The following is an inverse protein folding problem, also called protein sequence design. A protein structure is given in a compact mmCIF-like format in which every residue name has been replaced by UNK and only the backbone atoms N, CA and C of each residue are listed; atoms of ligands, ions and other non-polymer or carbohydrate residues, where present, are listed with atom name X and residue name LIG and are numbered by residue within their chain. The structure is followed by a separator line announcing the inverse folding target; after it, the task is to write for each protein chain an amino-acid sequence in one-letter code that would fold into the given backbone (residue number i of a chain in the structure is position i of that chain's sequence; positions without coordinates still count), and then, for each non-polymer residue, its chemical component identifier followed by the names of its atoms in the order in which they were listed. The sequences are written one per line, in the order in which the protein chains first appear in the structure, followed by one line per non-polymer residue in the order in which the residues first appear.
data_IF_920081454375
#
_entry.id   IF_920081454375
#
_cell.length_a   1.000
_cell.length_b   1.000
_cell.length_c   1.000
_cell.angle_alpha   90.00
_cell.angle_beta   90.00
_cell.angle_gamma   90.00
#
_symmetry.space_group_name_H-M   'P 1'
#
loop_
_entity.id
_entity.type
_entity.pdbx_description
1 polymer ?
#
# COMPACT_ATOMS: atom_id res chain seq x y z
N UNK A 1 0.83 60.25 -57.54
CA UNK A 1 1.64 59.33 -56.76
C UNK A 1 1.79 60.43 -55.24
N UNK A 2 1.56 62.02 -55.32
CA UNK A 2 1.49 62.47 -53.89
C UNK A 2 0.01 62.58 -52.55
N UNK A 3 -0.88 62.27 -53.34
CA UNK A 3 -1.44 61.71 -52.49
C UNK A 3 -1.69 60.74 -51.97
N UNK A 4 -1.19 60.13 -52.03
CA UNK A 4 -1.21 58.37 -51.19
C UNK A 4 -0.20 58.91 -50.04
N UNK A 5 0.73 59.61 -50.74
CA UNK A 5 1.77 59.73 -49.64
C UNK A 5 1.28 61.01 -48.87
N UNK A 6 0.47 61.88 -49.05
CA UNK A 6 0.43 62.91 -47.99
C UNK A 6 -1.03 61.71 -46.89
N UNK A 7 -1.71 61.05 -47.39
CA UNK A 7 -2.47 60.31 -46.84
C UNK A 7 -1.83 59.05 -45.69
N UNK A 8 -1.17 58.48 -46.35
CA UNK A 8 -0.18 58.35 -45.29
C UNK A 8 0.71 58.95 -44.31
N UNK A 9 0.81 59.74 -44.72
CA UNK A 9 1.78 60.57 -44.05
C UNK A 9 1.02 61.52 -42.36
N UNK A 10 -0.44 61.47 -43.02
CA UNK A 10 -1.51 62.34 -42.20
C UNK A 10 -1.90 60.95 -41.02
N UNK A 11 -1.72 59.75 -41.36
CA UNK A 11 -1.77 58.60 -40.52
C UNK A 11 -1.22 58.70 -39.77
N UNK A 12 0.14 58.56 -40.24
CA UNK A 12 1.41 58.62 -39.39
C UNK A 12 1.81 59.55 -38.16
N UNK A 13 1.01 60.70 -38.38
CA UNK A 13 0.71 61.86 -37.70
C UNK A 13 -0.50 62.16 -36.73
N UNK A 14 -1.20 61.18 -36.08
CA UNK A 14 -2.03 60.63 -35.51
C UNK A 14 -1.24 60.74 -34.37
N UNK A 15 -1.08 61.19 -33.02
CA UNK A 15 -0.47 61.05 -31.82
C UNK A 15 -1.09 60.15 -30.65
N UNK A 16 -2.03 59.47 -31.27
CA UNK A 16 -2.78 58.65 -30.09
C UNK A 16 -2.96 57.20 -30.22
N UNK A 17 -2.26 56.96 -31.13
CA UNK A 17 -2.54 55.25 -31.28
C UNK A 17 -0.73 54.98 -30.84
N UNK A 18 0.31 55.72 -31.13
CA UNK A 18 1.81 55.65 -30.18
C UNK A 18 2.31 56.14 -28.73
N UNK A 19 0.92 57.24 -28.34
CA UNK A 19 1.32 57.68 -27.28
C UNK A 19 0.82 56.43 -25.99
N UNK A 20 -0.08 55.62 -26.66
CA UNK A 20 -0.27 54.52 -25.26
C UNK A 20 0.91 53.38 -25.67
N UNK A 21 1.51 53.64 -26.65
CA UNK A 21 2.63 52.31 -26.59
C UNK A 21 3.11 51.88 -25.43
N UNK A 22 4.04 52.98 -25.09
CA UNK A 22 4.84 52.75 -23.43
C UNK A 22 3.69 52.54 -22.25
N UNK A 23 2.68 53.36 -21.96
CA UNK A 23 2.15 53.00 -20.94
C UNK A 23 1.37 51.52 -21.37
N UNK A 24 0.73 50.94 -22.62
CA UNK A 24 0.86 49.55 -22.50
C UNK A 24 2.02 48.46 -22.59
N UNK A 25 3.29 48.83 -23.00
CA UNK A 25 4.46 48.03 -22.67
C UNK A 25 5.12 48.10 -21.08
N UNK A 26 4.87 49.34 -20.01
CA UNK A 26 4.70 48.94 -18.60
C UNK A 26 3.99 48.08 -18.20
N UNK A 27 2.83 48.02 -18.30
CA UNK A 27 1.45 47.19 -17.91
C UNK A 27 2.01 45.41 -18.46
N UNK A 28 2.61 45.52 -19.28
CA UNK A 28 2.84 44.11 -20.43
C UNK A 28 4.17 43.54 -19.45
N UNK A 29 5.00 44.43 -18.85
CA UNK A 29 6.13 43.60 -18.33
C UNK A 29 6.28 43.41 -17.18
N UNK A 30 5.57 43.76 -15.91
CA UNK A 30 5.07 42.79 -14.76
C UNK A 30 4.62 41.28 -15.20
N UNK A 31 3.81 40.97 -16.41
CA UNK A 31 2.83 40.09 -17.19
C UNK A 31 4.07 39.22 -17.64
N UNK A 32 4.90 39.33 -18.66
CA UNK A 32 6.31 38.67 -19.09
C UNK A 32 7.40 38.66 -18.20
N UNK A 33 7.77 39.46 -17.05
CA UNK A 33 7.91 39.02 -15.86
C UNK A 33 7.68 37.35 -14.93
N UNK A 34 6.27 37.69 -14.81
CA UNK A 34 5.86 36.69 -14.38
C UNK A 34 6.34 34.74 -15.03
N UNK A 35 5.54 35.72 -16.31
CA UNK A 35 5.92 34.39 -17.46
C UNK A 35 6.88 34.12 -17.36
N UNK A 36 8.19 34.35 -17.49
CA UNK A 36 9.76 34.56 -17.87
C UNK A 36 9.99 33.86 -16.17
N UNK A 37 9.11 34.56 -15.43
CA UNK A 37 9.83 33.37 -13.57
C UNK A 37 9.15 32.12 -13.59
N UNK A 38 8.19 32.65 -14.01
CA UNK A 38 7.47 30.89 -13.59
C UNK A 38 7.99 29.74 -14.80
N UNK A 39 8.43 30.24 -16.20
CA UNK A 39 9.30 29.56 -17.11
C UNK A 39 10.52 29.02 -16.31
N UNK A 40 11.41 29.73 -16.09
CA UNK A 40 12.79 29.77 -15.02
C UNK A 40 12.64 28.88 -13.80
N UNK A 41 11.25 28.96 -12.66
CA UNK A 41 11.18 27.97 -11.77
C UNK A 41 10.42 26.58 -12.53
N UNK A 42 9.64 26.49 -13.46
CA UNK A 42 9.36 25.22 -14.25
C UNK A 42 10.48 24.59 -14.48
N UNK A 43 11.25 24.91 -15.51
CA UNK A 43 12.75 24.83 -15.62
C UNK A 43 13.41 24.07 -14.62
N UNK A 44 14.16 25.06 -13.60
CA UNK A 44 14.99 25.11 -12.29
C UNK A 44 14.38 23.85 -11.75
N UNK A 45 12.72 23.90 -11.67
CA UNK A 45 11.96 22.38 -11.05
C UNK A 45 12.29 21.16 -11.62
N UNK A 46 13.07 20.26 -11.20
CA UNK A 46 13.22 18.77 -11.26
C UNK A 46 12.41 18.21 -10.58
N UNK A 47 12.17 17.87 -10.27
CA UNK A 47 10.96 17.07 -8.92
C UNK A 47 12.44 15.72 -9.14
N UNK A 48 12.68 15.61 -8.24
CA UNK A 48 13.51 14.46 -7.74
C UNK A 48 12.85 13.11 -8.58
N UNK A 49 11.57 13.03 -8.00
CA UNK A 49 10.80 11.87 -8.79
C UNK A 49 10.71 11.73 -10.00
N UNK A 50 10.71 13.18 -10.70
CA UNK A 50 10.74 12.65 -12.36
C UNK A 50 12.00 12.48 -13.13
N UNK A 51 13.23 12.39 -12.73
CA UNK A 51 14.75 12.01 -13.15
C UNK A 51 14.37 10.71 -13.47
N UNK A 52 13.52 9.91 -13.03
CA UNK A 52 13.62 8.56 -13.89
C UNK A 52 12.42 7.97 -15.11
N UNK A 53 11.91 8.90 -15.49
CA UNK A 53 10.78 8.87 -16.47
C UNK A 53 11.28 9.48 -17.76
N UNK A 54 12.25 10.01 -18.27
CA UNK A 54 12.83 10.41 -19.77
C UNK A 54 14.51 9.71 -19.80
N UNK A 55 14.63 8.73 -19.43
CA UNK A 55 15.27 8.47 -20.29
C UNK A 55 14.85 6.78 -21.28
N UNK A 56 14.63 7.18 -22.68
CA UNK A 56 14.92 6.07 -23.49
C UNK A 56 16.38 6.18 -24.40
N UNK A 57 16.42 5.14 -24.98
CA UNK A 57 17.92 4.73 -25.35
C UNK A 57 19.09 4.66 -25.88
N UNK A 58 20.44 4.78 -25.55
CA UNK A 58 21.52 4.96 -26.59
C UNK A 58 22.63 4.24 -25.76
N UNK A 59 23.00 3.18 -27.23
CA UNK A 59 23.72 2.17 -26.60
C UNK A 59 25.28 1.65 -26.03
N UNK A 60 25.23 0.33 -25.17
CA UNK A 60 26.88 0.20 -25.25
C UNK A 60 27.60 0.60 -24.21
N UNK A 61 27.73 0.08 -23.23
CA UNK A 61 29.02 -0.75 -22.00
C UNK A 61 29.37 0.30 -21.51
N UNK A 62 29.20 0.38 -20.25
CA UNK A 62 29.82 0.71 -19.13
C UNK A 62 28.87 0.13 -17.86
N UNK A 63 29.53 -0.39 -16.99
CA UNK A 63 29.22 -0.66 -15.45
C UNK A 63 27.58 -0.31 -14.99
N UNK A 64 26.75 -1.41 -15.41
CA UNK A 64 25.85 -1.50 -14.69
C UNK A 64 26.25 -1.16 -13.34
N UNK A 65 24.97 -0.49 -12.14
CA UNK A 65 25.19 -0.07 -10.75
C UNK A 65 24.61 -1.64 -10.01
N UNK A 66 25.41 -1.78 -9.00
CA UNK A 66 25.07 -3.73 -8.45
C UNK A 66 23.28 -3.10 -7.94
N UNK A 67 22.17 -3.82 -9.09
CA UNK A 67 21.06 -4.01 -8.80
C UNK A 67 21.34 -5.10 -7.93
N UNK A 68 20.64 -5.02 -6.62
CA UNK A 68 20.91 -5.93 -5.81
C UNK A 68 19.54 -7.57 -5.97
N UNK A 69 20.70 -7.88 -6.38
CA UNK A 69 20.20 -9.59 -6.59
C UNK A 69 20.01 -10.34 -5.38
N UNK A 70 19.33 -11.16 -5.75
CA UNK A 70 18.48 -11.75 -4.19
C UNK A 70 20.02 -12.27 -3.23
N UNK A 71 21.15 -12.33 -3.63
CA UNK A 71 21.68 -12.67 -2.93
C UNK A 71 22.56 -11.63 -1.71
N UNK A 72 22.56 -10.33 -2.80
CA UNK A 72 22.31 -8.99 -2.13
C UNK A 72 22.11 -8.80 -0.86
N UNK A 73 20.69 -9.91 -0.61
CA UNK A 73 19.36 -9.63 0.47
C UNK A 73 19.94 -10.69 1.29
N UNK A 74 20.54 -12.12 0.96
CA UNK A 74 20.42 -13.27 1.92
C UNK A 74 22.15 -12.76 2.32
N UNK A 75 22.70 -11.81 2.00
CA UNK A 75 24.04 -11.62 3.05
C UNK A 75 23.53 -10.11 3.90
N UNK A 76 22.15 -9.72 3.60
CA UNK A 76 21.95 -8.73 4.70
C UNK A 76 20.62 -9.49 6.03
N UNK A 77 20.97 -10.78 6.24
CA UNK A 77 20.10 -11.48 7.13
C UNK A 77 21.00 -11.69 8.58
N UNK A 78 20.15 -12.20 9.63
CA UNK A 78 20.94 -11.66 11.05
C UNK A 78 21.56 -13.25 11.13
N UNK A 79 22.98 -13.03 11.99
CA UNK A 79 23.62 -14.33 11.56
C UNK A 79 23.06 -15.71 12.54
N UNK A 80 21.68 -15.09 12.82
CA UNK A 80 21.27 -16.12 13.66
C UNK A 80 20.57 -17.31 12.70
N UNK A 81 20.25 -17.06 11.41
CA UNK A 81 19.69 -18.38 10.56
C UNK A 81 20.67 -18.56 9.73
N UNK A 82 22.13 -18.12 9.73
CA UNK A 82 23.36 -18.87 9.13
C UNK A 82 23.87 -20.07 9.49
N UNK A 83 23.22 -20.54 10.61
CA UNK A 83 24.36 -21.86 11.07
C UNK A 83 23.63 -22.94 10.10
N UNK A 84 24.85 -23.72 9.68
CA UNK A 84 24.64 -25.06 9.41
C UNK A 84 24.12 -26.15 10.31
N UNK A 85 23.20 -26.74 9.91
CA UNK A 85 22.60 -27.76 10.33
C UNK A 85 23.49 -29.33 10.50
N UNK A 86 24.34 -29.37 10.86
CA UNK A 86 25.37 -30.61 11.32
C UNK A 86 25.53 -31.08 12.31
N UNK A 87 24.77 -31.87 12.87
CA UNK A 87 25.47 -33.15 13.68
C UNK A 87 24.21 -33.95 13.54
N UNK A 88 24.10 -35.16 12.78
CA UNK A 88 23.78 -36.23 12.96
C UNK A 88 23.80 -37.01 14.77
N UNK A 89 22.44 -37.23 15.57
CA UNK A 89 22.57 -37.94 16.37
C UNK A 89 21.01 -38.78 16.40
N UNK A 90 21.25 -39.81 15.87
CA UNK A 90 19.80 -40.76 16.33
C UNK A 90 18.64 -40.85 17.56
N UNK A 91 17.57 -40.27 16.98
CA UNK A 91 16.30 -40.76 17.77
C UNK A 91 15.23 -40.89 16.83
N UNK A 92 14.59 -41.91 17.14
CA UNK A 92 13.61 -42.66 16.40
C UNK A 92 12.28 -42.08 16.25
N UNK A 93 11.26 -42.27 15.22
CA UNK A 93 10.16 -42.65 14.74
C UNK A 93 9.00 -41.84 16.06
N UNK A 94 8.17 -40.61 15.17
CA UNK A 94 6.60 -41.03 16.08
C UNK A 94 6.06 -39.64 15.65
N UNK A 95 5.45 -40.01 14.36
CA UNK A 95 4.18 -39.39 13.85
C UNK A 95 3.12 -39.38 14.75
N UNK A 96 2.41 -37.92 14.92
CA UNK A 96 1.47 -37.78 15.79
C UNK A 96 0.41 -36.23 15.10
N UNK A 97 -0.12 -37.21 14.30
CA UNK A 97 -1.16 -36.15 13.97
C UNK A 97 -1.96 -35.86 15.02
N UNK A 98 -2.84 -34.60 14.97
CA UNK A 98 -3.65 -34.04 16.12
C UNK A 98 -5.22 -33.72 14.98
N UNK A 99 -5.99 -34.53 15.30
CA UNK A 99 -7.14 -34.51 14.86
C UNK A 99 -7.79 -33.92 15.94
N UNK A 100 -8.64 -32.46 16.32
CA UNK A 100 -9.24 -31.94 17.63
C UNK A 100 -10.76 -32.63 17.42
N UNK A 101 -11.31 -33.64 18.28
CA UNK A 101 -12.77 -34.25 17.53
C UNK A 101 -13.59 -33.23 19.31
N UNK A 102 -14.64 -32.92 18.53
CA UNK A 102 -16.05 -31.93 19.04
C UNK A 102 -16.61 -32.88 19.99
N UNK A 103 -16.62 -32.37 21.31
CA UNK A 103 -17.79 -32.99 22.50
C UNK A 103 -18.63 -31.93 22.60
N UNK A 104 -19.88 -32.27 22.73
CA UNK A 104 -20.77 -31.06 22.95
C UNK A 104 -21.41 -32.13 24.22
N UNK A 105 -21.21 -31.06 25.02
CA UNK A 105 -22.15 -31.09 26.48
C UNK A 105 -22.31 -29.93 26.89
N UNK A 106 -23.82 -29.60 27.07
CA UNK A 106 -24.57 -28.44 27.08
C UNK A 106 -24.42 -28.26 28.96
N UNK A 107 -24.10 -26.93 29.31
CA UNK A 107 -23.93 -26.31 30.56
C UNK A 107 -24.10 -25.00 30.35
N UNK A 108 -25.47 -24.30 30.83
CA UNK A 108 -26.23 -22.95 30.78
C UNK A 108 -25.54 -22.07 31.78
N UNK A 109 -24.92 -21.14 30.89
CA UNK A 109 -24.77 -20.12 31.95
C UNK A 109 -23.30 -19.65 32.89
N UNK A 110 -22.60 -19.23 32.44
CA UNK A 110 -21.78 -17.43 33.15
C UNK A 110 -21.15 -17.07 32.21
N UNK A 111 -21.31 -15.89 32.15
CA UNK A 111 -20.61 -14.89 31.48
C UNK A 111 -19.50 -14.48 31.33
N UNK A 112 -18.48 -15.60 30.84
CA UNK A 112 -16.88 -15.23 30.69
C UNK A 112 -16.83 -14.48 29.21
N UNK A 113 -16.81 -13.18 29.13
CA UNK A 113 -16.76 -12.44 28.14
C UNK A 113 -15.08 -12.82 27.57
N UNK A 114 -15.66 -13.90 26.59
CA UNK A 114 -14.36 -14.41 25.29
C UNK A 114 -14.08 -12.98 24.97
N UNK A 115 -13.21 -12.34 25.20
CA UNK A 115 -12.16 -11.27 24.83
C UNK A 115 -12.12 -11.95 22.77
N UNK A 116 -12.99 -11.18 22.35
CA UNK A 116 -13.18 -11.49 20.75
C UNK A 116 -11.97 -11.23 20.36
N UNK A 117 -11.15 -12.22 19.80
CA UNK A 117 -9.97 -12.17 19.07
C UNK A 117 -9.83 -11.45 18.08
N UNK A 118 -8.99 -10.21 18.49
CA UNK A 118 -8.95 -8.82 17.16
C UNK A 118 -8.94 -9.29 15.67
N UNK A 119 -8.54 -10.45 15.64
CA UNK A 119 -8.18 -11.45 14.28
C UNK A 119 -8.62 -12.67 14.47
N UNK A 120 -9.65 -13.32 14.28
CA UNK A 120 -10.22 -14.11 14.56
C UNK A 120 -10.87 -15.43 12.69
N UNK A 121 -11.02 -16.79 13.40
CA UNK A 121 -11.33 -18.11 12.45
C UNK A 121 -12.64 -17.37 11.10
N UNK A 122 -13.40 -16.55 11.51
CA UNK A 122 -14.06 -15.84 10.76
C UNK A 122 -13.34 -14.75 9.86
N UNK A 123 -12.27 -13.77 10.29
CA UNK A 123 -11.71 -13.22 9.33
C UNK A 123 -10.91 -14.78 8.53
N UNK A 124 -9.89 -15.60 9.03
CA UNK A 124 -9.51 -16.66 7.70
C UNK A 124 -10.36 -17.23 6.92
N UNK A 125 -11.84 -17.27 7.29
CA UNK A 125 -12.72 -18.00 6.28
C UNK A 125 -13.18 -16.94 4.95
N UNK A 126 -13.26 -15.81 5.61
CA UNK A 126 -13.18 -14.77 4.44
C UNK A 126 -11.98 -14.55 3.43
N UNK A 127 -10.84 -14.71 4.07
CA UNK A 127 -9.36 -14.68 3.29
C UNK A 127 -9.58 -15.81 2.60
N UNK A 128 -9.71 -17.52 2.80
CA UNK A 128 -10.07 -18.32 2.08
C UNK A 128 -10.95 -17.90 1.16
N UNK A 129 -12.15 -17.79 1.25
CA UNK A 129 -13.13 -17.20 0.30
C UNK A 129 -12.60 -16.65 -1.08
N UNK A 130 -11.37 -14.93 -0.30
CA UNK A 130 -11.00 -14.48 -1.53
C UNK A 130 -9.87 -15.26 -2.52
N UNK A 131 -9.52 -16.00 -1.74
CA UNK A 131 -8.12 -16.53 -2.27
C UNK A 131 -8.76 -17.51 -3.14
N UNK A 132 -9.66 -18.66 -2.95
CA UNK A 132 -10.76 -19.23 -3.72
C UNK A 132 -11.28 -18.75 -5.07
N UNK A 133 -11.09 -16.84 -5.12
CA UNK A 133 -12.74 -16.03 -6.06
C UNK A 133 -14.01 -16.99 -5.49
N UNK A 134 -14.52 -17.09 -4.52
CA UNK A 134 -16.12 -17.80 -3.95
C UNK A 134 -16.36 -16.54 -2.86
N UNK A 135 -16.13 -15.46 -3.10
CA UNK A 135 -16.38 -14.64 -2.17
C UNK A 135 -17.20 -13.69 -2.43
N UNK A 136 -17.86 -14.15 -3.47
CA UNK A 136 -19.14 -13.42 -4.37
C UNK A 136 -18.97 -11.91 -4.85
N UNK A 137 -17.95 -11.35 -4.54
CA UNK A 137 -17.93 -9.98 -5.07
C UNK A 137 -18.12 -9.60 -6.53
N UNK A 138 -18.01 -8.44 -7.33
CA UNK A 138 -17.99 -8.08 -8.76
C UNK A 138 -17.05 -8.77 -9.19
N UNK A 139 -16.73 -8.82 -10.37
CA UNK A 139 -15.97 -9.39 -10.91
C UNK A 139 -14.25 -8.34 -11.11
N UNK A 140 -13.43 -8.90 -11.34
CA UNK A 140 -12.06 -7.98 -11.26
C UNK A 140 -11.25 -7.14 -12.43
N UNK A 141 -10.99 -6.40 -12.84
CA UNK A 141 -10.62 -5.50 -13.25
C UNK A 141 -8.76 -5.52 -13.43
N UNK A 142 -8.50 -6.19 -14.66
CA UNK A 142 -6.90 -6.49 -14.50
C UNK A 142 -6.51 -4.87 -14.53
N UNK A 143 -5.21 -4.41 -13.87
CA UNK A 143 -4.78 -3.18 -13.93
C UNK A 143 -3.11 -3.40 -14.15
N UNK A 144 -2.19 -4.07 -13.88
CA UNK A 144 -1.12 -4.79 -14.14
C UNK A 144 -1.08 -6.06 -14.17
N UNK A 145 0.37 -6.32 -15.12
CA UNK A 145 0.92 -7.24 -16.03
C UNK A 145 2.31 -7.15 -15.97
N UNK A 146 3.20 -7.69 -15.24
CA UNK A 146 4.84 -8.01 -15.27
C UNK A 146 5.45 -8.34 -14.91
N UNK A 147 6.46 -8.74 -15.86
CA UNK A 147 7.36 -10.30 -15.85
C UNK A 147 8.68 -9.54 -15.65
N UNK A 148 9.19 -10.17 -14.61
CA UNK A 148 10.74 -9.83 -14.16
C UNK A 148 11.20 -11.39 -14.25
N UNK A 149 12.57 -11.16 -14.83
CA UNK A 149 13.24 -13.30 -15.07
C UNK A 149 13.03 -13.91 -13.45
N UNK A 150 13.04 -13.63 -12.48
CA UNK A 150 12.51 -14.43 -11.08
C UNK A 150 11.30 -14.05 -10.53
N UNK A 151 10.41 -12.97 -11.62
CA UNK A 151 9.26 -12.52 -10.47
C UNK A 151 8.25 -12.60 -10.88
N UNK A 152 7.07 -12.77 -11.37
CA UNK A 152 6.12 -11.89 -12.02
C UNK A 152 4.94 -11.38 -10.76
N UNK A 153 4.35 -10.50 -11.40
CA UNK A 153 3.56 -9.84 -10.73
C UNK A 153 1.99 -9.37 -11.77
N UNK A 154 1.22 -9.42 -10.74
CA UNK A 154 -0.08 -9.48 -11.26
C UNK A 154 -1.09 -8.89 -10.74
N UNK A 155 -1.81 -7.48 -10.50
CA UNK A 155 -2.89 -6.91 -10.04
C UNK A 155 -3.75 -6.59 -10.58
N UNK A 156 -4.99 -6.33 -9.64
CA UNK A 156 -6.66 -6.35 -10.22
C UNK A 156 -7.92 -5.49 -9.68
N UNK A 157 -8.52 -4.40 -10.05
CA UNK A 157 -9.25 -3.71 -8.83
C UNK A 157 -10.65 -4.07 -8.99
N UNK A 158 -11.43 -3.96 -8.17
CA UNK A 158 -12.71 -4.30 -8.17
C UNK A 158 -13.57 -2.84 -7.30
N UNK A 159 -14.74 -2.01 -8.13
CA UNK A 159 -15.53 -1.37 -7.11
C UNK A 159 -16.54 -2.49 -6.49
N UNK A 160 -16.50 -2.14 -4.82
CA UNK A 160 -17.64 -3.03 -3.96
C UNK A 160 -18.29 -2.06 -4.32
N UNK A 161 -19.72 -2.86 -3.95
CA UNK A 161 -21.14 -2.46 -4.25
C UNK A 161 -21.23 -1.29 -3.07
N UNK A 162 -20.97 -1.33 -2.01
CA UNK A 162 -20.72 -0.82 -0.22
C UNK A 162 -19.22 -0.75 -0.25
N UNK A 163 -19.03 0.69 -0.06
CA UNK A 163 -16.96 0.95 0.58
C UNK A 163 -16.28 1.62 -0.43
N UNK A 164 -15.17 1.46 0.26
CA UNK A 164 -14.03 1.87 -0.85
C UNK A 164 -13.63 0.43 -2.26
N UNK A 165 -12.60 0.62 -3.14
CA UNK A 165 -12.51 -0.37 -4.10
C UNK A 165 -11.56 -1.29 -3.27
N UNK A 166 -11.40 -1.93 -3.77
CA UNK A 166 -10.42 -3.42 -3.59
C UNK A 166 -9.76 -3.64 -4.31
N UNK A 167 -8.52 -3.98 -4.12
CA UNK A 167 -7.43 -4.40 -4.80
C UNK A 167 -7.02 -5.80 -4.48
N UNK A 168 -6.37 -6.68 -5.21
CA UNK A 168 -5.97 -8.15 -5.21
C UNK A 168 -4.45 -7.91 -6.07
N UNK A 169 -3.15 -8.48 -5.93
CA UNK A 169 -2.81 -9.00 -6.29
C UNK A 169 -1.70 -10.23 -6.35
N UNK A 170 -1.23 -10.84 -7.17
CA UNK A 170 -0.70 -12.14 -7.12
C UNK A 170 1.24 -11.92 -7.41
N UNK A 171 1.96 -12.11 -6.83
CA UNK A 171 3.28 -12.17 -7.02
C UNK A 171 3.43 -14.09 -7.29
N UNK A 172 4.99 -14.05 -8.00
CA UNK A 172 5.30 -15.60 -7.98
C UNK A 172 6.33 -14.86 -7.93
N UNK A 173 7.44 -15.64 -6.99
CA UNK A 173 8.87 -15.32 -6.79
C UNK A 173 9.28 -16.89 -6.99
N UNK A 174 10.87 -16.62 -7.96
CA UNK A 174 11.42 -17.57 -8.03
C UNK A 174 12.68 -17.91 -6.90
N UNK A 175 13.20 -18.64 -6.78
CA UNK A 175 14.18 -19.07 -5.43
C UNK A 175 13.96 -18.70 -4.17
N UNK A 176 12.90 -18.74 -3.99
CA UNK A 176 12.42 -18.46 -2.68
C UNK A 176 11.41 -19.63 -1.52
N UNK A 177 11.56 -19.60 -0.45
CA UNK A 177 10.75 -20.31 0.31
C UNK A 177 9.04 -19.60 1.14
N UNK A 178 8.35 -20.57 1.38
CA UNK A 178 7.18 -19.68 1.66
C UNK A 178 7.34 -19.14 2.93
N UNK A 179 8.67 -19.37 3.71
CA UNK A 179 9.25 -18.99 5.12
C UNK A 179 9.84 -17.35 5.16
N UNK A 180 10.69 -17.15 3.82
CA UNK A 180 11.31 -15.94 3.61
C UNK A 180 10.40 -14.84 3.51
N UNK A 181 9.15 -15.29 2.42
CA UNK A 181 8.09 -14.74 1.64
C UNK A 181 7.54 -13.81 2.83
N UNK A 182 6.95 -15.14 3.92
CA UNK A 182 6.33 -14.54 5.23
C UNK A 182 6.85 -13.70 5.80
N UNK A 183 8.14 -13.82 6.22
CA UNK A 183 9.12 -13.18 7.12
C UNK A 183 9.65 -11.66 6.50
N UNK A 184 10.04 -11.97 5.40
CA UNK A 184 10.17 -10.37 4.65
C UNK A 184 9.00 -9.38 4.66
N UNK A 185 7.62 -9.83 4.55
CA UNK A 185 6.22 -9.30 4.81
C UNK A 185 5.97 -9.00 5.84
N UNK A 186 6.51 -10.11 7.32
CA UNK A 186 6.10 -9.75 8.61
C UNK A 186 7.05 -9.18 9.21
N UNK A 187 8.27 -8.31 8.75
CA UNK A 187 9.02 -7.57 9.55
C UNK A 187 9.20 -6.67 8.99
N UNK A 188 8.23 -5.55 10.27
CA UNK A 188 8.12 -4.03 10.14
C UNK A 188 9.50 -3.41 10.57
N UNK A 189 10.68 -4.39 11.56
CA UNK A 189 11.98 -3.49 11.94
C UNK A 189 12.98 -3.50 10.47
N UNK A 190 13.15 -4.42 10.02
CA UNK A 190 13.22 -4.75 8.64
C UNK A 190 13.07 -3.38 7.64
N UNK A 191 11.83 -3.58 7.69
CA UNK A 191 11.05 -2.15 6.63
C UNK A 191 11.52 -0.91 7.18
N UNK A 192 12.26 -0.57 8.55
CA UNK A 192 12.28 1.20 8.77
C UNK A 192 13.84 0.83 8.32
N UNK A 193 14.56 -0.09 8.50
CA UNK A 193 15.89 -0.05 8.91
C UNK A 193 16.64 -0.09 7.97
N UNK A 194 15.93 -0.90 6.23
CA UNK A 194 16.36 -1.32 5.16
C UNK A 194 16.14 -0.32 4.16
N UNK A 195 15.00 0.22 4.60
CA UNK A 195 14.42 1.81 3.61
C UNK A 195 14.08 0.85 2.50
N UNK A 196 13.30 -0.23 2.77
CA UNK A 196 12.80 -1.26 1.54
C UNK A 196 10.95 -0.11 0.98
N UNK A 197 10.45 0.78 2.06
CA UNK A 197 8.87 0.91 2.23
C UNK A 197 9.66 2.38 2.73
N UNK A 198 9.77 3.36 1.82
CA UNK A 198 10.37 5.08 2.49
C UNK A 198 8.71 5.15 3.33
N UNK A 199 7.29 5.05 2.62
CA UNK A 199 6.23 5.66 3.36
C UNK A 199 6.11 4.63 4.73
N UNK A 200 6.73 4.13 5.29
CA UNK A 200 6.56 3.42 6.79
C UNK A 200 7.46 4.09 7.47
N UNK A 201 7.30 5.12 8.36
CA UNK A 201 7.94 5.99 9.47
C UNK A 201 8.24 5.60 10.49
N UNK A 202 7.30 4.93 11.02
CA UNK A 202 7.10 4.47 12.76
C UNK A 202 6.22 3.17 12.25
N UNK A 203 6.88 2.50 12.99
CA UNK A 203 5.91 1.22 14.18
C UNK A 203 6.49 0.94 15.53
N UNK A 204 5.14 0.45 16.25
CA UNK A 204 5.38 0.13 17.70
C UNK A 204 4.69 -1.29 17.94
N UNK A 205 4.98 -2.65 18.25
CA UNK A 205 4.00 -3.60 18.82
C UNK A 205 3.47 -3.13 20.08
N UNK A 206 2.23 -2.77 20.33
CA UNK A 206 1.40 -2.60 21.58
C UNK A 206 1.40 -4.06 22.44
N UNK A 207 0.70 -5.04 21.53
CA UNK A 207 0.66 -6.32 22.11
C UNK A 207 0.36 -7.42 21.41
N UNK A 208 0.54 -8.32 22.03
CA UNK A 208 1.22 -9.84 21.61
C UNK A 208 0.57 -10.88 22.13
N UNK A 209 -0.60 -11.38 21.63
CA UNK A 209 -0.73 -12.85 22.68
C UNK A 209 -0.12 -14.26 21.86
N UNK A 210 0.72 -14.57 22.67
CA UNK A 210 1.49 -15.79 23.01
C UNK A 210 0.66 -16.78 22.71
N UNK A 211 -0.52 -17.37 23.28
CA UNK A 211 -1.23 -18.34 22.31
C UNK A 211 -1.89 -18.07 21.19
N UNK A 212 -1.91 -17.10 20.68
CA UNK A 212 -2.43 -17.32 19.04
C UNK A 212 -1.99 -16.62 18.12
N UNK A 213 -0.67 -15.83 17.93
CA UNK A 213 0.13 -14.99 17.54
C UNK A 213 -0.16 -13.49 17.09
N UNK A 214 -1.55 -13.05 17.57
CA UNK A 214 -2.04 -11.84 17.75
C UNK A 214 -1.69 -10.72 17.74
N UNK A 215 -1.22 -10.26 16.85
CA UNK A 215 -0.25 -8.78 17.25
C UNK A 215 -1.24 -7.67 17.39
N UNK A 216 -0.91 -6.64 17.94
CA UNK A 216 -1.87 -5.14 17.84
C UNK A 216 -0.37 -4.07 17.81
N UNK A 217 -0.55 -3.65 16.73
CA UNK A 217 0.34 -2.44 16.16
C UNK A 217 0.21 -1.44 15.83
N UNK A 218 0.80 -0.29 16.31
CA UNK A 218 0.77 0.71 15.99
C UNK A 218 1.49 1.87 14.68
N UNK A 219 0.91 1.56 13.21
CA UNK A 219 2.04 2.50 12.23
C UNK A 219 1.53 3.83 12.10
N UNK A 220 2.69 4.77 12.03
CA UNK A 220 2.10 5.88 10.93
C UNK A 220 3.02 5.69 9.62
N UNK A 221 2.40 5.88 8.45
CA UNK A 221 2.95 5.91 6.87
C UNK A 221 2.90 7.46 6.68
N UNK A 222 4.01 7.39 5.60
CA UNK A 222 4.22 9.14 5.23
C UNK A 222 2.96 9.21 4.29
N UNK A 223 2.71 10.23 4.02
CA UNK A 223 2.08 10.68 2.60
C UNK A 223 2.95 11.77 2.17
N UNK A 224 2.26 12.30 0.65
CA UNK A 224 2.84 13.28 -0.04
C UNK A 224 2.70 14.42 0.55
N UNK A 225 2.96 15.66 0.95
CA UNK A 225 3.60 16.64 1.66
C UNK A 225 1.30 17.84 1.76
N UNK A 226 0.88 17.76 0.73
CA UNK A 226 0.06 17.70 0.11
C UNK A 226 -1.30 17.01 1.31
N UNK A 227 -0.81 15.88 1.49
CA UNK A 227 -1.56 14.60 2.48
C UNK A 227 -1.43 15.26 4.21
N UNK A 228 -1.98 14.92 5.13
CA UNK A 228 -1.73 14.76 6.54
C UNK A 228 -0.88 12.92 6.12
N UNK A 229 0.04 12.92 6.81
CA UNK A 229 0.18 11.25 7.26
C UNK A 229 -0.78 10.19 7.91
N UNK A 230 -0.89 9.40 7.78
CA UNK A 230 -1.82 8.09 7.92
C UNK A 230 -1.58 7.36 9.16
N UNK A 231 -2.40 7.22 10.04
CA UNK A 231 -2.26 6.48 11.58
C UNK A 231 -2.95 5.50 11.58
N UNK A 232 -2.39 3.97 11.85
CA UNK A 232 -3.15 2.80 11.91
C UNK A 232 -2.70 2.20 13.13
N UNK A 233 -3.76 1.73 13.98
CA UNK A 233 -3.92 0.66 15.00
C UNK A 233 -4.42 -0.37 14.51
N UNK A 234 -3.83 -1.66 14.02
CA UNK A 234 -4.25 -2.42 13.00
C UNK A 234 -3.78 -4.02 14.17
N UNK A 235 -4.77 -4.38 13.92
CA UNK A 235 -4.15 -6.15 14.29
C UNK A 235 -4.03 -7.21 13.27
N UNK A 236 -2.88 -7.86 13.41
CA UNK A 236 -2.19 -8.90 12.31
C UNK A 236 -2.32 -10.13 13.27
N UNK A 237 -2.44 -11.07 12.43
CA UNK A 237 -2.40 -12.66 12.72
C UNK A 237 -2.02 -13.52 11.48
N UNK A 238 -1.30 -14.51 11.67
CA UNK A 238 -0.76 -15.89 10.71
C UNK A 238 -0.75 -16.76 11.19
N UNK A 239 -2.06 -17.30 10.51
CA UNK A 239 -1.49 -19.29 10.15
C UNK A 239 -0.68 -19.94 9.44
N UNK A 240 -0.68 -21.06 9.86
CA UNK A 240 -0.11 -22.28 9.11
C UNK A 240 -1.12 -23.38 8.74
N UNK A 241 -1.74 -23.79 7.73
CA UNK A 241 -2.76 -24.26 7.17
C UNK A 241 -2.21 -25.17 5.74
N UNK A 242 -2.15 -26.34 5.75
CA UNK A 242 -2.13 -27.06 4.36
C UNK A 242 -0.36 -26.66 3.80
N UNK A 243 0.15 -26.57 4.31
CA UNK A 243 1.67 -26.02 3.90
C UNK A 243 1.79 -24.18 3.23
N UNK A 244 0.40 -23.68 3.32
CA UNK A 244 0.70 -22.43 3.43
C UNK A 244 0.48 -21.17 4.32
N UNK A 245 0.67 -20.34 4.44
CA UNK A 245 0.30 -18.99 5.55
C UNK A 245 -0.60 -18.78 5.21
N UNK A 246 -1.57 -18.46 5.85
CA UNK A 246 -2.30 -16.78 5.86
C UNK A 246 -2.41 -15.58 6.46
N UNK A 247 -2.61 -14.71 6.34
CA UNK A 247 -2.35 -13.69 7.19
C UNK A 247 -3.68 -12.71 7.09
N UNK A 248 -3.91 -12.03 8.33
CA UNK A 248 -4.79 -11.11 7.90
C UNK A 248 -4.15 -9.24 8.65
N UNK A 249 -4.65 -8.37 8.32
CA UNK A 249 -4.08 -7.02 8.83
C UNK A 249 -5.64 -6.61 8.79
N UNK A 250 -5.96 -6.39 10.50
CA UNK A 250 -7.29 -5.14 9.88
C UNK A 250 -7.51 -3.98 10.74
N UNK A 251 -7.46 -2.77 10.90
CA UNK A 251 -8.32 -1.98 11.99
C UNK A 251 -8.56 -2.30 12.77
N UNK A 252 -8.11 -1.83 13.90
CA UNK A 252 -9.24 -2.14 15.27
C UNK A 252 -9.28 -0.38 16.05
N UNK A 253 -10.15 -0.77 16.71
CA UNK A 253 -10.45 0.58 17.64
C UNK A 253 -9.16 0.36 18.82
N UNK A 254 -8.93 1.64 19.27
CA UNK A 254 -7.47 1.67 20.04
C UNK A 254 -7.87 3.10 21.56
N UNK A 255 -8.02 2.75 22.55
CA UNK A 255 -8.72 3.47 23.45
C UNK A 255 -7.21 4.46 23.76
N UNK A 256 -6.63 3.69 24.08
CA UNK A 256 -5.32 4.20 24.66
C UNK A 256 -4.48 4.96 23.91
N UNK A 257 -4.89 4.69 22.84
CA UNK A 257 -3.83 5.50 21.60
C UNK A 257 -5.11 6.63 20.90
N UNK A 258 -5.20 8.03 21.96
CA UNK A 258 -6.30 8.94 21.26
C UNK A 258 -6.12 9.59 20.17
N UNK A 259 -7.15 10.00 19.39
CA UNK A 259 -7.09 10.36 17.66
C UNK A 259 -6.34 11.57 18.34
N UNK A 260 -5.58 11.98 16.73
CA UNK A 260 -5.27 13.39 16.58
C UNK A 260 -5.83 14.08 15.49
N UNK A 261 -5.42 15.14 14.89
CA UNK A 261 -5.58 16.18 13.97
C UNK A 261 -4.26 15.66 13.05
N UNK A 262 -3.68 15.22 13.09
CA UNK A 262 -2.10 15.18 12.55
C UNK A 262 -1.62 14.15 13.18
N UNK A 263 -1.06 12.80 12.75
CA UNK A 263 -1.50 12.22 11.44
C UNK A 263 -2.97 11.90 11.40
N UNK A 264 -3.38 11.81 10.38
CA UNK A 264 -4.95 11.41 10.41
C UNK A 264 -5.20 9.77 10.35
N UNK A 265 -6.05 9.49 11.18
CA UNK A 265 -6.69 7.94 11.76
C UNK A 265 -7.05 7.12 10.70
N UNK A 266 -6.77 6.28 10.40
CA UNK A 266 -7.32 5.38 9.49
C UNK A 266 -8.19 4.55 9.98
N UNK A 267 -9.68 4.34 9.77
CA UNK A 267 -10.61 3.58 10.51
C UNK A 267 -10.53 2.51 10.09
N UNK A 268 -10.99 1.87 8.55
CA UNK A 268 -11.65 0.67 7.26
C UNK A 268 -9.98 0.82 6.81
N UNK A 269 -9.40 -0.59 7.84
CA UNK A 269 -8.35 -1.18 6.64
C UNK A 269 -8.52 -2.99 6.76
N UNK A 270 -8.17 -3.31 5.97
CA UNK A 270 -8.64 -4.43 5.49
C UNK A 270 -7.33 -5.06 4.64
N UNK A 271 -6.14 -5.82 5.01
CA UNK A 271 -5.09 -6.65 4.10
C UNK A 271 -5.46 -7.56 4.15
N UNK A 272 -5.27 -8.93 3.49
CA UNK A 272 -4.82 -10.52 4.04
C UNK A 272 -4.38 -10.82 2.35
N UNK A 273 -3.28 -11.81 2.98
CA UNK A 273 -2.35 -12.55 2.15
C UNK A 273 -2.60 -14.14 2.05
N UNK A 274 -2.52 -14.79 1.31
CA UNK A 274 -2.07 -16.20 1.43
C UNK A 274 -0.74 -16.52 0.39
N UNK A 275 0.31 -17.41 1.32
CA UNK A 275 1.34 -17.87 0.69
C UNK A 275 1.48 -19.27 0.68
N UNK A 276 1.55 -19.41 -0.85
CA UNK A 276 1.97 -21.36 -0.93
C UNK A 276 3.14 -21.30 -1.74
N UNK A 277 3.73 -22.20 -1.54
CA UNK A 277 4.37 -22.86 -2.61
C UNK A 277 3.90 -23.59 -3.67
N UNK A 278 4.78 -23.18 -4.89
CA UNK A 278 3.78 -23.60 -6.33
C UNK A 278 4.64 -24.71 -6.96
N UNK A 279 4.52 -25.13 -7.94
CA UNK A 279 5.01 -26.32 -8.58
C UNK A 279 6.06 -25.64 -9.65
N UNK A 280 7.39 -25.61 -9.53
CA UNK A 280 8.70 -25.30 -10.29
C UNK A 280 8.67 -26.19 -11.47
N UNK A 281 9.07 -25.74 -12.48
CA UNK A 281 10.19 -26.50 -13.46
C UNK A 281 11.48 -26.63 -12.93
N UNK A 282 11.74 -28.09 -13.28
CA UNK A 282 12.90 -28.78 -12.92
C UNK A 282 13.82 -27.99 -11.53
N UNK A 283 13.45 -28.24 -10.33
CA UNK A 283 14.20 -28.29 -9.39
C UNK A 283 14.61 -26.61 -8.92
N UNK A 284 13.57 -25.99 -9.22
CA UNK A 284 13.56 -24.45 -8.61
C UNK A 284 12.55 -24.76 -8.09
N UNK A 285 12.19 -23.95 -6.61
CA UNK A 285 11.65 -23.42 -5.67
C UNK A 285 10.74 -22.38 -6.36
N UNK A 286 9.46 -22.14 -6.27
CA UNK A 286 8.44 -21.53 -6.65
C UNK A 286 7.76 -21.21 -5.38
N UNK A 287 6.97 -19.66 -5.35
CA UNK A 287 6.26 -19.14 -4.08
C UNK A 287 5.39 -18.46 -4.80
N UNK A 288 3.88 -18.72 -4.14
CA UNK A 288 2.75 -17.85 -4.92
C UNK A 288 2.34 -17.24 -3.48
N UNK A 289 2.63 -15.38 -3.89
CA UNK A 289 2.17 -15.44 -2.49
C UNK A 289 0.85 -14.03 -3.53
N UNK A 290 -0.73 -14.43 -3.12
CA UNK A 290 -1.58 -13.74 -3.42
C UNK A 290 -2.13 -12.73 -2.32
N UNK A 291 -2.52 -11.31 -2.57
CA UNK A 291 -2.55 -10.39 -1.80
C UNK A 291 -3.99 -9.56 -1.86
N UNK A 292 -5.00 -9.37 -0.65
CA UNK A 292 -6.28 -8.47 -0.97
C UNK A 292 -5.98 -7.49 0.03
N UNK A 293 -6.41 -6.43 -0.65
CA UNK A 293 -6.18 -5.18 0.56
C UNK A 293 -7.55 -4.26 0.11
N UNK A 294 -8.52 -3.80 1.16
CA UNK A 294 -9.32 -2.54 1.27
C UNK A 294 -8.91 -1.52 2.01
N UNK A 295 -9.29 -0.39 1.48
CA UNK A 295 -8.55 1.03 2.80
C UNK A 295 -9.63 1.78 2.47
N UNK A 296 -10.03 2.42 3.19
CA UNK A 296 -10.74 3.71 2.74
C UNK A 296 -9.72 5.08 2.74
N UNK A 297 -9.23 5.30 1.78
CA UNK A 297 -9.18 6.86 1.96
C UNK A 297 -9.64 7.83 2.43
N UNK A 298 -9.29 8.43 3.77
CA UNK A 298 -10.12 8.91 4.68
C UNK A 298 -10.57 10.31 4.28
N UNK A 299 -12.30 10.28 3.35
CA UNK A 299 -12.58 11.27 2.94
C UNK A 299 -13.95 11.60 4.01
N UNK A 300 -13.28 12.70 4.87
CA UNK A 300 -13.69 13.54 5.28
C UNK A 300 -15.48 12.99 6.05
N UNK A 301 -15.32 12.70 6.94
CA UNK A 301 -17.03 11.87 7.53
C UNK A 301 -17.73 13.09 7.73
N UNK A 302 -18.64 13.42 6.90
CA UNK A 302 -19.71 14.35 7.17
C UNK A 302 -20.85 13.56 7.93
N UNK A 303 -20.80 14.33 9.21
CA UNK A 303 -21.16 13.67 10.44
C UNK A 303 -23.00 13.78 9.80
N UNK A 304 -23.45 12.75 9.54
CA UNK A 304 -24.58 12.32 9.12
C UNK A 304 -25.67 12.99 10.66
N UNK A 305 -25.86 14.60 10.95
CA UNK A 305 -26.39 15.28 11.83
C UNK A 305 -27.96 14.20 11.55
N UNK A 306 -28.47 13.57 12.81
CA UNK A 306 -29.79 13.19 12.88
C UNK A 306 -30.99 14.06 12.24
N UNK A 307 -31.76 13.86 11.46
CA UNK A 307 -32.59 14.42 10.62
C UNK A 307 -34.16 13.55 11.81
N UNK A 308 -34.37 14.13 13.31
CA UNK A 308 -35.59 13.78 13.63
C UNK A 308 -36.75 13.46 12.74
N UNK A 309 -37.28 12.75 12.36
CA UNK A 309 -38.70 12.67 11.60
C UNK A 309 -39.94 12.98 13.10
N UNK A 310 -40.54 13.98 12.53
CA UNK A 310 -41.71 14.19 14.07
C UNK A 310 -42.62 12.94 13.67
N UNK A 311 -42.86 12.28 14.25
CA UNK A 311 -43.84 10.83 14.08
C UNK A 311 -44.67 11.77 15.34
N UNK A 312 -46.05 11.66 14.29
CA UNK A 312 -47.38 11.48 14.77
C UNK A 312 -47.39 11.53 16.39
N UNK A 313 -47.97 12.00 17.29
CA UNK A 313 -49.11 11.70 18.44
C UNK A 313 -50.66 11.54 18.06
N UNK A 314 -50.74 10.26 18.35
CA UNK A 314 -52.54 9.93 18.41
C UNK A 314 -53.28 10.82 19.59
N UNK A 315 -54.14 10.80 19.12
CA UNK A 315 -55.93 11.43 19.99
C UNK A 315 -55.88 12.76 19.73
#
# INVERSE_FOLDING_TARGET
MGYVLSAVARVLEQPTAWGAAPEMALLAGPLWAAVLLGLLLGWAWRPRWAAGLVAAPAPAAAAQPPFATLGFWKAQLPARLRAPLGSAAAVRHGEEEEEDEVSVRGGRSSEAGSEELAVGKRDLANLWRLVEGRDGGPAWIKMMDRSLPTMTYQAWRRDAQTGPPQYQSSSIFEDATPEEVRDFFGDDEFRVSNKWDDMLVYHKTLEECQTTGTMKVHWVRKFPFFCSDREYIIARRIWKLGGAYYCVTKGIPCSSIPRRNKPRRVDLYYSSWCIRAGEGTEGRQLVRCSCSTTRTWASRTRSQSSVSGKGCGDA
#
